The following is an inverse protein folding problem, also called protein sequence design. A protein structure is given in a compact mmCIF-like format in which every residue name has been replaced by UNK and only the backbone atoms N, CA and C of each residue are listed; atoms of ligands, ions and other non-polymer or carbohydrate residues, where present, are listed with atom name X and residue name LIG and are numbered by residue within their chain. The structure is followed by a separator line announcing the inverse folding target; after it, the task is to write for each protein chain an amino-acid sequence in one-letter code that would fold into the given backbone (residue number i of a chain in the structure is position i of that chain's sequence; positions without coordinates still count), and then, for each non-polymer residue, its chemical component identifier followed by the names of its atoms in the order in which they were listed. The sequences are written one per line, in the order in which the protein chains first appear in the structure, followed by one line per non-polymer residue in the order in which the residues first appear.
data_IF_248482954931
#
_entry.id   IF_248482954931
#
_cell.length_a   1.000
_cell.length_b   1.000
_cell.length_c   1.000
_cell.angle_alpha   90.00
_cell.angle_beta   90.00
_cell.angle_gamma   90.00
#
_symmetry.space_group_name_H-M   'P 1'
#
loop_
_entity.id
_entity.type
_entity.pdbx_description
1 polymer ?
#
# COMPACT_ATOMS: atom_id res chain seq x y z
N UNK A 1 14.63 -5.22 -14.88
CA UNK A 1 13.73 -5.42 -13.72
C UNK A 1 14.75 -5.27 -12.28
N UNK A 2 16.27 -5.54 -12.19
CA UNK A 2 16.75 -5.46 -11.29
C UNK A 2 17.10 -3.94 -10.96
N UNK A 3 17.35 -3.19 -11.85
CA UNK A 3 17.29 -1.40 -11.62
C UNK A 3 15.67 -0.61 -10.32
N UNK A 4 14.84 -1.53 -10.52
CA UNK A 4 14.27 -0.91 -9.06
C UNK A 4 14.47 -1.30 -7.91
N UNK A 5 14.39 -2.86 -7.87
CA UNK A 5 15.15 -3.11 -6.44
C UNK A 5 16.28 -2.52 -5.57
N UNK A 6 17.57 -2.32 -7.11
CA UNK A 6 18.55 -1.26 -7.03
C UNK A 6 18.17 -0.07 -6.25
N UNK A 7 17.39 0.81 -6.89
CA UNK A 7 16.77 2.37 -6.58
C UNK A 7 15.87 2.13 -5.53
N UNK A 8 14.87 1.11 -5.01
CA UNK A 8 14.25 0.63 -3.35
C UNK A 8 15.61 1.11 -2.49
N UNK A 9 16.00 -0.03 -2.67
CA UNK A 9 17.28 -0.64 -1.53
C UNK A 9 18.02 0.78 -1.46
N UNK A 10 18.62 1.66 -2.29
CA UNK A 10 18.92 2.68 -2.18
C UNK A 10 18.40 3.82 -1.72
N UNK A 11 17.49 3.69 -1.83
CA UNK A 11 16.29 4.92 -1.20
C UNK A 11 15.85 4.25 0.19
N UNK A 12 15.91 3.31 0.31
CA UNK A 12 16.09 2.77 1.97
C UNK A 12 17.43 3.32 3.08
N UNK A 13 18.56 2.82 2.17
CA UNK A 13 19.53 3.27 2.87
C UNK A 13 19.87 4.53 3.10
N UNK A 14 19.38 5.24 1.69
CA UNK A 14 19.87 6.51 1.66
C UNK A 14 18.75 7.23 3.46
N UNK A 15 17.68 6.69 3.26
CA UNK A 15 16.57 6.71 4.54
C UNK A 15 17.32 6.47 5.56
N UNK A 16 18.10 5.47 5.66
CA UNK A 16 18.56 5.04 7.01
C UNK A 16 19.60 6.03 7.33
N UNK A 17 20.71 6.34 6.58
CA UNK A 17 21.70 6.41 6.72
C UNK A 17 21.43 8.11 7.40
N UNK A 18 20.30 8.76 7.68
CA UNK A 18 20.08 10.27 7.87
C UNK A 18 20.55 11.07 6.94
N UNK A 19 20.68 11.12 5.84
CA UNK A 19 21.91 11.91 5.31
C UNK A 19 21.21 13.19 4.81
N UNK A 20 19.82 12.92 4.84
CA UNK A 20 18.68 14.42 5.22
C UNK A 20 18.15 15.21 6.38
N UNK A 21 18.82 16.47 6.14
CA UNK A 21 18.06 17.25 6.79
C UNK A 21 16.83 17.18 7.47
N UNK A 22 16.11 17.12 8.48
CA UNK A 22 14.64 17.21 9.05
C UNK A 22 13.77 18.04 8.42
N UNK A 23 14.57 18.72 8.10
CA UNK A 23 13.30 19.77 7.08
C UNK A 23 13.21 19.38 5.87
N UNK A 24 13.81 18.31 5.18
CA UNK A 24 13.59 18.18 3.86
C UNK A 24 12.52 16.65 4.17
N UNK A 25 12.75 15.88 5.28
CA UNK A 25 11.60 14.66 5.96
C UNK A 25 10.36 15.30 6.08
N UNK A 26 10.43 16.40 6.00
CA UNK A 26 8.82 17.34 6.25
C UNK A 26 8.07 17.55 4.98
N UNK A 27 9.58 18.01 4.21
CA UNK A 27 9.15 17.99 2.70
C UNK A 27 8.51 16.67 1.79
N UNK A 28 8.77 16.17 1.91
CA UNK A 28 9.20 14.51 1.80
C UNK A 28 7.33 14.08 1.96
N UNK A 29 6.69 14.75 3.04
CA UNK A 29 5.57 14.17 2.84
C UNK A 29 4.50 15.00 1.63
N UNK A 30 4.63 16.41 1.75
CA UNK A 30 4.03 16.88 0.79
C UNK A 30 4.91 16.83 -0.98
N UNK A 31 5.55 16.88 -0.99
CA UNK A 31 6.55 16.55 -2.23
C UNK A 31 5.36 14.88 -2.95
N UNK A 32 5.90 14.01 -1.94
CA UNK A 32 5.45 12.65 -2.50
C UNK A 32 3.49 12.78 -2.69
N UNK A 33 2.78 13.41 -1.75
CA UNK A 33 1.61 13.86 -1.88
C UNK A 33 1.07 15.00 -3.24
N UNK A 34 1.83 15.66 -3.35
CA UNK A 34 1.54 16.08 -4.77
C UNK A 34 1.95 15.41 -6.18
N UNK A 35 3.56 14.27 -6.07
CA UNK A 35 3.67 13.72 -7.10
C UNK A 35 2.37 12.69 -7.06
N UNK A 36 1.90 11.79 -6.29
CA UNK A 36 0.67 10.79 -6.54
C UNK A 36 -0.18 11.46 -7.09
N UNK A 37 -0.74 12.81 -6.56
CA UNK A 37 -2.05 13.59 -6.88
C UNK A 37 -1.41 13.77 -8.48
N UNK A 38 -0.12 14.67 -9.28
CA UNK A 38 -0.29 14.30 -10.04
C UNK A 38 -0.17 13.35 -11.10
N UNK A 39 0.92 12.20 -10.55
CA UNK A 39 0.52 10.66 -11.12
C UNK A 39 -1.09 10.47 -11.47
N UNK A 40 -1.72 10.40 -10.76
CA UNK A 40 -3.16 10.15 -10.84
C UNK A 40 -3.88 10.72 -11.76
N UNK A 41 -3.78 12.01 -11.50
CA UNK A 41 -4.04 13.29 -12.57
C UNK A 41 -3.54 12.44 -14.28
N UNK A 42 -2.17 12.03 -14.52
CA UNK A 42 -1.99 11.94 -15.79
C UNK A 42 -2.10 10.23 -16.22
N UNK A 43 -2.25 9.32 -14.72
CA UNK A 43 -3.13 7.71 -15.21
C UNK A 43 -4.38 8.38 -15.90
N UNK A 44 -5.15 9.31 -14.73
CA UNK A 44 -6.83 9.19 -15.12
C UNK A 44 -7.02 9.64 -16.53
N UNK A 45 -5.65 10.38 -16.99
CA UNK A 45 -5.83 11.31 -18.49
C UNK A 45 -5.67 10.28 -19.49
N UNK A 46 -4.21 9.34 -19.25
CA UNK A 46 -4.30 8.03 -20.16
C UNK A 46 -5.21 7.03 -20.31
N UNK A 47 -5.61 7.22 -19.09
CA UNK A 47 -6.97 5.91 -19.32
C UNK A 47 -7.97 6.54 -19.59
N UNK A 48 -8.44 7.74 -19.65
CA UNK A 48 -8.97 8.54 -20.18
C UNK A 48 -9.09 8.67 -21.90
N UNK A 49 -7.99 8.36 -22.33
CA UNK A 49 -8.03 8.58 -23.88
C UNK A 49 -8.21 7.32 -24.61
N UNK A 50 -7.87 6.43 -23.33
CA UNK A 50 -7.94 4.92 -24.47
C UNK A 50 -9.38 4.09 -24.18
N UNK A 51 -10.24 4.54 -25.36
CA UNK A 51 -11.53 3.48 -25.75
C UNK A 51 -11.49 2.08 -24.90
N UNK A 52 -10.05 1.61 -25.55
CA UNK A 52 -10.23 0.19 -25.14
C UNK A 52 -10.13 -0.31 -23.29
N UNK A 53 -9.20 0.63 -22.60
CA UNK A 53 -9.26 0.25 -21.06
C UNK A 53 -10.70 1.11 -20.71
N UNK A 54 -11.42 2.09 -21.31
CA UNK A 54 -12.65 3.05 -21.13
C UNK A 54 -13.88 1.87 -21.20
N UNK A 55 -13.58 1.11 -22.21
CA UNK A 55 -14.68 -0.43 -22.59
C UNK A 55 -14.53 -1.67 -21.88
N UNK A 56 -13.21 -1.50 -21.50
CA UNK A 56 -12.71 -2.89 -20.33
C UNK A 56 -13.03 -1.96 -18.72
N UNK A 57 -13.52 -0.75 -18.79
CA UNK A 57 -13.81 -0.06 -17.00
C UNK A 57 -14.77 -1.51 -16.23
N UNK A 58 -16.07 -1.92 -16.38
CA UNK A 58 -16.72 -2.51 -16.12
C UNK A 58 -16.17 -4.00 -15.94
N UNK A 59 -15.70 -4.40 -16.89
CA UNK A 59 -14.62 -6.15 -16.08
C UNK A 59 -13.46 -5.22 -14.86
N UNK A 60 -12.77 -4.51 -15.61
CA UNK A 60 -11.82 -4.04 -14.34
C UNK A 60 -12.36 -4.35 -12.80
N UNK A 61 -13.54 -3.25 -13.20
CA UNK A 61 -14.36 -3.06 -12.12
C UNK A 61 -14.44 -4.30 -11.32
N UNK A 62 -15.50 -5.30 -11.71
CA UNK A 62 -15.49 -6.25 -11.20
C UNK A 62 -14.39 -7.43 -11.10
N UNK A 63 -13.89 -7.29 -11.89
CA UNK A 63 -12.08 -7.84 -11.47
C UNK A 63 -11.89 -7.61 -9.81
N UNK A 64 -11.62 -6.27 -9.93
CA UNK A 64 -11.17 -5.36 -8.75
C UNK A 64 -11.75 -5.77 -7.20
N UNK A 65 -13.02 -5.64 -7.23
CA UNK A 65 -14.08 -6.24 -6.07
C UNK A 65 -13.60 -8.25 -6.08
N UNK A 66 -13.72 -8.28 -6.56
CA UNK A 66 -13.47 -9.99 -6.50
C UNK A 66 -12.13 -9.95 -5.77
N UNK A 67 -11.26 -9.82 -6.54
CA UNK A 67 -9.57 -9.67 -6.30
C UNK A 67 -9.74 -8.96 -4.50
N UNK A 68 -10.39 -7.36 -4.25
CA UNK A 68 -10.16 -7.00 -2.87
C UNK A 68 -11.28 -8.04 -1.46
N UNK A 69 -12.55 -8.66 -2.28
CA UNK A 69 -13.33 -9.65 -1.45
C UNK A 69 -12.13 -10.90 -1.55
N UNK A 70 -11.19 -11.33 -2.26
CA UNK A 70 -10.10 -12.50 -2.18
C UNK A 70 -9.64 -12.43 -1.23
N UNK A 71 -9.14 -11.05 -1.55
CA UNK A 71 -7.85 -10.65 -0.70
C UNK A 71 -8.52 -10.36 1.08
N UNK A 72 -9.51 -9.79 1.09
CA UNK A 72 -10.15 -10.05 2.53
C UNK A 72 -10.42 -10.91 3.34
N UNK A 73 -11.23 -11.98 2.59
CA UNK A 73 -11.14 -13.28 3.35
C UNK A 73 -10.06 -14.09 3.27
N UNK A 74 -9.26 -14.44 2.51
CA UNK A 74 -7.75 -14.76 2.25
C UNK A 74 -6.92 -14.28 3.93
N UNK A 75 -7.38 -13.28 3.69
CA UNK A 75 -6.42 -12.59 4.74
C UNK A 75 -7.00 -12.93 6.32
N UNK A 76 -8.34 -12.72 6.60
CA UNK A 76 -9.07 -13.43 7.72
C UNK A 76 -8.83 -14.90 8.14
N UNK A 77 -8.90 -15.56 6.78
CA UNK A 77 -8.48 -17.03 6.73
C UNK A 77 -7.08 -17.59 7.17
N UNK A 78 -6.44 -16.63 6.89
CA UNK A 78 -4.94 -16.93 7.06
C UNK A 78 -4.51 -16.53 8.58
N UNK A 79 -4.96 -15.43 8.87
CA UNK A 79 -4.93 -15.27 10.55
C UNK A 79 -5.55 -15.96 11.21
N UNK A 80 -6.76 -16.99 10.93
CA UNK A 80 -7.35 -17.45 11.88
C UNK A 80 -6.87 -19.51 11.57
N UNK A 81 -6.52 -19.41 10.46
CA UNK A 81 -5.29 -21.08 10.41
C UNK A 81 -4.09 -20.90 11.23
N UNK A 82 -3.66 -19.68 11.24
CA UNK A 82 -2.30 -19.20 12.06
C UNK A 82 -2.57 -19.30 13.70
N UNK A 83 -3.77 -18.78 14.07
CA UNK A 83 -4.49 -18.82 15.25
C UNK A 83 -4.96 -20.37 15.90
N UNK A 84 -5.29 -21.50 14.86
CA UNK A 84 -5.51 -22.40 15.24
C UNK A 84 -4.39 -23.71 15.14
N UNK A 85 -3.29 -23.37 14.44
CA UNK A 85 -1.99 -23.39 13.98
C UNK A 85 -0.90 -23.47 15.44
N UNK A 86 -1.00 -21.93 15.83
CA UNK A 86 -0.29 -21.72 17.64
C UNK A 86 -1.13 -21.46 18.30
N UNK A 87 -0.51 -22.21 18.97
CA UNK A 87 -1.83 -22.37 20.76
C UNK A 87 -1.36 -20.67 21.35
N UNK A 88 -2.30 -19.68 20.60
CA UNK A 88 -1.95 -18.47 20.99
C UNK A 88 -2.43 -18.25 23.25
N UNK A 89 -1.33 -17.77 23.60
CA UNK A 89 -1.38 -17.50 25.06
C UNK A 89 -2.62 -16.18 24.75
N UNK A 90 -3.60 -16.47 25.21
CA UNK A 90 -4.66 -14.68 24.83
C UNK A 90 -3.75 -13.93 24.99
N UNK A 91 -3.99 -12.53 23.98
CA UNK A 91 -3.60 -11.15 24.35
C UNK A 91 -4.48 -11.31 25.70
N UNK A 92 -3.43 -10.70 26.57
CA UNK A 92 -3.80 -9.66 28.16
C UNK A 92 -4.67 -8.46 27.31
N UNK A 93 -6.08 -8.35 27.31
CA UNK A 93 -6.85 -7.77 27.13
C UNK A 93 -6.53 -6.41 27.52
N UNK A 94 -6.23 -5.36 27.28
CA UNK A 94 -5.77 -3.85 28.10
C UNK A 94 -7.07 -3.17 28.06
N UNK A 95 -7.59 -3.74 29.27
CA UNK A 95 -9.04 -3.84 29.92
C UNK A 95 -8.32 -3.50 31.23
N UNK A 96 -8.08 -1.74 31.18
CA UNK A 96 -7.78 -1.58 32.43
C UNK A 96 -6.52 -0.63 32.58
N UNK A 97 -6.19 0.52 31.93
CA UNK A 97 -5.33 1.63 33.09
C UNK A 97 -5.64 3.24 32.53
N UNK A 98 -6.50 4.23 33.25
CA UNK A 98 -6.80 5.64 32.36
C UNK A 98 -7.96 5.65 32.60
N UNK A 99 -8.35 5.72 34.09
CA UNK A 99 -8.23 6.90 35.06
C UNK A 99 -7.32 8.00 34.60
#
# INVERSE_FOLDING_TARGET
MGLIFVALLAGIAMGYLRLLPDRLFQLTGKLTTAGVMLLLFLMGGQIGSDEEILAGLGQIGVQAVLFALAAIIGSVLAVKALEAMVPLKPAEEERGRGV
#
